data_IF_384013924500
#
_entry.id   IF_384013924500
#
_cell.length_a   1.000
_cell.length_b   1.000
_cell.length_c   1.000
_cell.angle_alpha   90.00
_cell.angle_beta   90.00
_cell.angle_gamma   90.00
#
_symmetry.space_group_name_H-M   'P 1'
#
loop_
_entity.id
_entity.type
_entity.pdbx_description
1 polymer ?
#
# COMPACT_ATOMS: atom_id res chain seq x y z
N UNK A 1 -7.91 5.65 21.36
CA UNK A 1 -6.97 6.01 19.91
C UNK A 1 -7.64 4.89 18.76
N UNK A 2 -8.23 5.34 18.04
CA UNK A 2 -9.34 4.49 16.98
C UNK A 2 -8.09 4.40 16.14
N UNK A 3 -7.38 3.03 15.03
CA UNK A 3 -7.00 2.86 14.60
C UNK A 3 -7.37 2.47 13.64
N UNK A 4 -7.86 3.63 12.30
CA UNK A 4 -8.82 2.37 11.29
C UNK A 4 -7.45 2.42 10.50
N UNK A 5 -7.14 1.44 10.22
CA UNK A 5 -5.91 0.94 8.93
C UNK A 5 -5.83 0.59 7.80
N UNK A 6 -7.05 1.48 7.50
CA UNK A 6 -6.90 1.58 5.57
C UNK A 6 -8.29 2.68 5.88
N UNK A 7 -7.70 3.89 4.91
CA UNK A 7 -8.13 5.40 4.77
C UNK A 7 -9.43 4.60 3.49
N UNK A 8 -9.65 3.30 3.54
CA UNK A 8 -10.94 3.16 2.17
C UNK A 8 -12.55 3.77 2.19
N UNK A 9 -12.38 4.40 3.55
CA UNK A 9 -13.95 4.89 4.06
C UNK A 9 -14.29 6.10 4.54
N UNK A 10 -13.31 6.86 3.83
CA UNK A 10 -13.09 8.31 3.96
C UNK A 10 -12.53 9.57 2.32
N UNK A 11 -13.83 8.82 1.54
CA UNK A 11 -13.78 9.87 0.35
C UNK A 11 -15.02 9.88 -0.15
N UNK A 12 -15.97 10.75 0.60
CA UNK A 12 -17.17 10.96 0.33
C UNK A 12 -17.16 12.35 0.90
N UNK A 13 -16.87 13.53 -0.54
CA UNK A 13 -17.28 14.96 -0.08
C UNK A 13 -16.16 15.95 -0.33
N UNK A 14 -15.66 16.48 -0.68
CA UNK A 14 -15.29 17.47 -1.25
C UNK A 14 -15.05 17.59 -2.70
N UNK A 15 -15.97 18.22 -3.73
CA UNK A 15 -15.82 18.99 -5.19
C UNK A 15 -15.97 20.28 -4.11
N UNK A 16 -14.81 21.14 -4.63
CA UNK A 16 -14.94 22.44 -5.59
C UNK A 16 -13.56 23.31 -6.48
N UNK A 17 -13.77 23.37 -7.75
CA UNK A 17 -13.29 24.06 -8.42
C UNK A 17 -12.00 25.01 -8.18
N UNK A 18 -11.43 25.32 -9.04
CA UNK A 18 -10.43 25.99 -9.08
C UNK A 18 -9.20 25.98 -10.66
N UNK A 19 -9.68 26.29 -11.38
CA UNK A 19 -8.98 26.52 -12.59
C UNK A 19 -7.71 28.18 -12.41
N UNK A 20 -6.31 27.74 -12.46
CA UNK A 20 -6.13 28.54 -13.45
C UNK A 20 -4.68 28.28 -14.18
N UNK A 21 -4.10 28.14 -15.17
CA UNK A 21 -2.69 29.07 -15.95
C UNK A 21 -1.36 29.38 -15.39
N UNK A 22 -0.79 28.32 -16.03
CA UNK A 22 0.63 29.36 -16.71
C UNK A 22 1.73 28.89 -15.99
N UNK A 23 2.31 28.24 -16.89
CA UNK A 23 4.08 28.70 -17.42
C UNK A 23 4.96 28.04 -17.27
N UNK A 24 5.53 27.47 -18.91
CA UNK A 24 6.65 26.93 -18.64
C UNK A 24 8.10 27.74 -18.13
N UNK A 25 8.82 26.43 -18.02
CA UNK A 25 10.51 27.06 -17.73
C UNK A 25 10.73 25.55 -17.74
N UNK A 26 12.05 25.39 -18.52
CA UNK A 26 12.92 24.61 -19.25
C UNK A 26 14.02 24.76 -18.09
N UNK A 27 14.24 23.93 -17.29
CA UNK A 27 15.37 23.65 -17.04
C UNK A 27 16.27 22.28 -16.78
N UNK A 28 17.41 22.50 -18.19
CA UNK A 28 18.29 21.39 -18.23
C UNK A 28 18.66 20.86 -16.67
N UNK A 29 18.52 19.97 -16.42
CA UNK A 29 19.57 19.34 -15.21
C UNK A 29 20.57 18.45 -15.41
N UNK A 30 21.55 18.66 -15.22
CA UNK A 30 22.49 17.49 -15.62
C UNK A 30 22.07 15.93 -15.59
N UNK A 31 22.46 14.94 -16.12
CA UNK A 31 21.89 13.24 -15.68
C UNK A 31 23.26 13.22 -15.12
N UNK A 32 22.51 12.78 -14.13
CA UNK A 32 23.43 12.10 -12.98
C UNK A 32 22.89 10.99 -13.08
N UNK A 33 23.92 9.68 -14.09
CA UNK A 33 23.04 8.48 -13.82
C UNK A 33 23.44 7.73 -12.12
N UNK A 34 22.80 8.14 -11.09
CA UNK A 34 22.35 7.35 -9.97
C UNK A 34 21.93 5.79 -10.69
N UNK A 35 22.74 4.48 -11.16
CA UNK A 35 22.52 3.68 -11.01
C UNK A 35 20.84 3.21 -10.51
N UNK A 36 20.14 2.70 -11.17
CA UNK A 36 18.39 2.44 -10.28
C UNK A 36 18.95 1.09 -9.66
N UNK A 37 19.22 0.85 -8.49
CA UNK A 37 19.47 -0.16 -8.12
C UNK A 37 17.86 -1.12 -8.62
N UNK A 38 17.42 -1.91 -9.68
CA UNK A 38 16.54 -2.57 -9.87
C UNK A 38 15.93 -3.58 -9.21
N UNK A 39 14.63 -2.52 -8.91
CA UNK A 39 13.29 -3.19 -7.82
C UNK A 39 13.29 -4.37 -7.43
N UNK A 40 14.26 -4.56 -6.35
CA UNK A 40 14.44 -5.93 -6.46
C UNK A 40 13.25 -5.96 -5.11
N UNK A 41 12.26 -7.01 -5.60
CA UNK A 41 11.31 -7.44 -4.45
C UNK A 41 12.05 -8.55 -3.53
N UNK A 42 11.72 -8.70 -2.50
CA UNK A 42 12.43 -9.63 -1.64
C UNK A 42 11.91 -10.98 -1.48
N UNK A 43 12.36 -12.01 -1.55
CA UNK A 43 11.57 -13.12 -2.13
C UNK A 43 10.71 -13.12 -0.39
N UNK A 44 10.96 -12.74 0.82
CA UNK A 44 10.37 -13.46 1.96
C UNK A 44 9.24 -11.78 1.66
N UNK A 45 8.98 -11.09 1.17
CA UNK A 45 7.82 -10.29 0.99
C UNK A 45 6.78 -11.12 0.16
N UNK A 46 7.10 -11.78 -1.05
CA UNK A 46 5.98 -12.27 -1.93
C UNK A 46 5.43 -13.40 -0.80
N UNK A 47 4.17 -13.19 -1.21
CA UNK A 47 3.18 -14.48 -0.74
C UNK A 47 2.06 -13.88 0.18
N UNK A 48 1.34 -14.49 0.70
CA UNK A 48 -0.11 -14.10 1.01
C UNK A 48 0.21 -14.25 2.73
N UNK A 49 -0.55 -12.80 3.34
CA UNK A 49 -0.18 -12.06 4.68
C UNK A 49 -1.83 -11.48 4.84
N UNK A 50 -2.34 -11.82 6.56
CA UNK A 50 -3.26 -11.90 6.48
C UNK A 50 -2.89 -10.73 8.29
N UNK A 51 -3.93 -9.72 8.69
CA UNK A 51 -3.74 -9.48 10.07
C UNK A 51 -3.72 -9.74 11.22
N UNK A 52 -2.82 -10.21 11.76
CA UNK A 52 -2.69 -10.95 12.87
C UNK A 52 -3.95 -10.88 14.23
N UNK A 53 -4.06 -9.65 14.18
CA UNK A 53 -5.63 -9.66 15.13
C UNK A 53 -6.74 -8.84 14.43
N UNK A 54 -7.80 -9.70 14.39
CA UNK A 54 -9.16 -8.86 14.45
C UNK A 54 -9.26 -8.21 15.21
N UNK A 55 -8.69 -6.53 15.02
CA UNK A 55 -9.27 -5.58 15.82
C UNK A 55 -10.19 -5.42 16.38
N UNK A 56 -10.50 -4.07 17.09
CA UNK A 56 -11.82 -3.82 18.02
C UNK A 56 -12.94 -3.80 17.08
N UNK A 57 -12.57 -3.58 15.51
CA UNK A 57 -13.86 -3.61 14.76
C UNK A 57 -14.25 -4.91 14.07
N UNK A 58 -13.92 -6.14 14.34
CA UNK A 58 -14.10 -7.68 13.72
C UNK A 58 -13.66 -7.26 12.48
N UNK A 59 -12.25 -7.31 12.20
CA UNK A 59 -11.88 -6.81 10.67
C UNK A 59 -10.28 -7.58 10.70
N UNK A 60 -10.85 -8.34 9.56
CA UNK A 60 -9.16 -8.64 9.17
C UNK A 60 -9.36 -8.78 7.54
N UNK A 61 -7.47 -7.99 7.57
CA UNK A 61 -6.76 -7.62 6.03
C UNK A 61 -5.96 -8.53 5.76
N UNK A 62 -5.82 -8.91 4.08
CA UNK A 62 -5.39 -9.89 3.96
C UNK A 62 -4.81 -9.20 2.37
N UNK A 63 -3.46 -9.37 2.20
CA UNK A 63 -2.75 -8.88 1.27
C UNK A 63 -1.83 -9.65 0.73
N UNK A 64 -1.98 -9.69 -0.49
CA UNK A 64 -0.98 -10.72 -1.83
C UNK A 64 -0.07 -10.22 -2.44
N UNK A 65 1.47 -10.07 -2.42
CA UNK A 65 2.26 -9.77 -3.08
C UNK A 65 2.67 -10.76 -3.88
N UNK A 66 3.00 -10.87 -5.47
CA UNK A 66 3.19 -11.08 -6.02
C UNK A 66 4.50 -11.03 -6.79
N UNK A 67 5.52 -12.03 -7.40
CA UNK A 67 7.04 -11.62 -7.66
C UNK A 67 7.26 -10.66 -9.31
N UNK A 68 5.78 -10.72 -9.84
CA UNK A 68 5.95 -9.40 -10.93
C UNK A 68 5.28 -8.23 -10.06
N UNK A 69 5.62 -7.58 -8.84
CA UNK A 69 5.03 -6.43 -8.92
C UNK A 69 3.85 -6.37 -8.48
N UNK A 70 2.98 -6.44 -9.02
CA UNK A 70 1.42 -6.86 -8.53
C UNK A 70 1.15 -7.05 -7.21
N UNK A 71 0.50 -6.27 -6.52
CA UNK A 71 -0.56 -6.54 -5.21
C UNK A 71 -2.13 -6.94 -5.13
N UNK A 72 -2.80 -7.38 -4.37
CA UNK A 72 -3.85 -7.16 -4.21
C UNK A 72 -4.43 -7.41 -2.54
N UNK A 73 -5.38 -6.78 -2.38
CA UNK A 73 -5.97 -7.07 -1.06
C UNK A 73 -7.39 -6.97 -0.63
N UNK A 74 -7.97 -7.47 -0.05
CA UNK A 74 -9.26 -7.39 0.48
C UNK A 74 -9.54 -7.24 2.13
N UNK A 75 -10.67 -7.11 2.94
CA UNK A 75 -10.78 -7.13 4.21
C UNK A 75 -11.95 -8.04 4.53
N UNK A 76 -12.05 -9.00 5.50
CA UNK A 76 -13.37 -9.58 5.82
C UNK A 76 -13.84 -8.44 7.23
N UNK A 77 -14.64 -8.07 7.01
CA UNK A 77 -15.52 -7.06 8.01
C UNK A 77 -17.11 -7.49 8.49
N UNK A 78 -17.00 -8.06 10.27
CA UNK A 78 -17.90 -8.73 10.03
C UNK A 78 -18.50 -9.87 9.67
N UNK A 79 -17.31 -10.92 9.16
CA UNK A 79 -17.71 -11.70 8.49
C UNK A 79 -18.04 -11.45 6.40
N UNK A 80 -18.54 -10.66 6.36
CA UNK A 80 -18.83 -9.89 4.98
C UNK A 80 -16.93 -9.59 4.08
N UNK A 81 -17.18 -9.95 3.06
CA UNK A 81 -15.88 -9.59 2.33
C UNK A 81 -16.23 -8.52 1.77
N UNK A 82 -15.19 -7.54 1.79
CA UNK A 82 -14.77 -6.42 0.98
C UNK A 82 -14.51 -6.54 -0.34
N UNK A 83 -14.89 -5.77 -1.71
CA UNK A 83 -14.24 -6.18 -2.83
C UNK A 83 -12.71 -5.93 -2.80
N UNK A 84 -12.13 -6.81 -3.47
CA UNK A 84 -10.93 -7.02 -3.56
C UNK A 84 -10.15 -5.74 -4.36
N UNK A 85 -9.60 -4.87 -4.23
CA UNK A 85 -8.47 -4.01 -4.87
C UNK A 85 -6.97 -4.54 -5.01
N UNK A 86 -6.34 -3.89 -6.05
CA UNK A 86 -5.51 -4.09 -6.66
C UNK A 86 -4.89 -3.30 -7.27
N UNK A 87 -3.65 -3.44 -7.61
CA UNK A 87 -2.20 -2.39 -8.16
C UNK A 87 -0.89 -3.10 -8.27
N UNK A 88 -0.33 -1.99 -8.25
CA UNK A 88 1.53 -2.14 -7.90
C UNK A 88 1.93 -2.22 -7.07
N UNK A 89 3.17 -2.87 -6.59
CA UNK A 89 4.03 -2.15 -5.66
C UNK A 89 5.92 -2.27 -5.76
N UNK A 90 6.44 -1.19 -5.34
CA UNK A 90 7.93 -1.53 -5.59
C UNK A 90 8.23 -1.36 -4.22
N UNK A 91 9.59 -1.69 -4.47
CA UNK A 91 10.55 -1.90 -3.21
C UNK A 91 12.14 -1.40 -2.67
N UNK A 92 12.09 -0.15 -2.33
CA UNK A 92 13.45 0.08 -2.09
C UNK A 92 13.63 0.12 -0.82
N UNK A 93 14.87 -0.67 -0.31
CA UNK A 93 15.69 -0.78 0.99
C UNK A 93 14.12 -1.20 1.83
N UNK A 94 14.27 -0.92 3.14
CA UNK A 94 12.94 -1.09 3.52
C UNK A 94 11.55 -0.17 3.54
N UNK A 95 11.54 0.58 2.49
CA UNK A 95 10.72 1.20 2.08
C UNK A 95 9.55 0.69 1.32
N UNK A 96 8.16 0.23 0.94
CA UNK A 96 7.48 -0.44 0.21
C UNK A 96 5.89 0.97 -0.05
N UNK A 97 6.33 1.14 -1.53
CA UNK A 97 5.58 1.70 -2.40
C UNK A 97 4.10 1.26 -2.71
N UNK A 98 3.22 0.96 -2.56
CA UNK A 98 1.97 0.33 -3.49
C UNK A 98 1.05 1.32 -4.01
N UNK A 99 0.88 1.36 -5.22
CA UNK A 99 0.04 2.23 -6.20
C UNK A 99 -1.30 1.41 -6.72
N UNK A 100 -2.47 1.26 -5.49
CA UNK A 100 -3.83 0.77 -5.67
C UNK A 100 -4.42 1.52 -6.93
N UNK A 101 -4.64 0.72 -7.76
CA UNK A 101 -5.36 1.43 -9.31
C UNK A 101 -6.64 0.68 -9.37
N UNK A 102 -6.93 -0.59 -9.14
CA UNK A 102 -7.88 -1.19 -9.54
C UNK A 102 -8.93 -1.50 -8.35
N UNK A 103 -10.26 -1.67 -8.68
CA UNK A 103 -11.17 -1.99 -7.44
C UNK A 103 -11.63 -0.85 -6.79
N UNK A 104 -10.77 0.39 -7.21
CA UNK A 104 -11.37 1.51 -6.33
C UNK A 104 -11.77 2.78 -7.48
N UNK A 105 -12.17 3.66 -6.71
CA UNK A 105 -12.86 4.97 -7.51
C UNK A 105 -11.81 5.67 -8.09
N UNK A 106 -10.82 5.71 -7.29
CA UNK A 106 -9.60 6.97 -7.68
C UNK A 106 -8.06 6.07 -7.39
N UNK A 107 -7.28 6.37 -8.07
CA UNK A 107 -6.38 5.67 -7.94
C UNK A 107 -5.22 5.99 -6.71
N UNK A 108 -4.94 5.38 -5.29
CA UNK A 108 -3.95 6.30 -4.71
C UNK A 108 -2.72 5.64 -4.29
N UNK A 109 -1.69 5.98 -3.84
CA UNK A 109 -0.83 5.56 -3.60
C UNK A 109 -0.03 5.41 -1.79
N UNK A 110 0.42 4.64 -1.71
CA UNK A 110 0.63 4.09 0.36
C UNK A 110 1.95 4.01 0.26
N UNK A 111 2.73 4.45 0.94
CA UNK A 111 3.61 4.13 1.22
C UNK A 111 4.23 3.64 3.03
N UNK A 112 4.95 2.17 2.86
CA UNK A 112 5.14 1.57 4.27
C UNK A 112 6.80 1.15 4.70
N UNK A 113 6.75 1.90 5.74
CA UNK A 113 8.35 1.10 6.10
C UNK A 113 8.12 -0.27 6.36
N UNK A 114 8.99 -1.60 5.92
CA UNK A 114 8.09 -2.66 6.40
C UNK A 114 9.13 -3.84 7.01
N UNK A 115 9.37 -4.68 7.75
CA UNK A 115 10.32 -5.49 8.40
C UNK A 115 9.23 -6.99 8.39
N UNK A 116 10.17 -7.71 7.95
CA UNK A 116 10.25 -9.19 8.07
C UNK A 116 10.90 -9.45 9.28
N UNK A 117 10.10 -10.86 10.08
CA UNK A 117 10.21 -11.51 10.58
C UNK A 117 10.00 -12.71 11.04
N UNK A 118 11.16 -13.59 10.24
CA UNK A 118 10.24 -15.11 9.92
C UNK A 118 8.62 -15.17 8.85
N UNK A 119 7.86 -15.22 9.57
CA UNK A 119 6.27 -15.32 9.34
C UNK A 119 5.51 -14.31 10.01
N UNK A 120 6.34 -12.70 9.91
CA UNK A 120 5.86 -12.14 10.35
C UNK A 120 6.12 -10.75 9.14
N UNK A 121 5.26 -9.91 9.39
CA UNK A 121 5.13 -8.77 8.39
C UNK A 121 4.66 -7.46 8.78
N UNK A 122 5.81 -6.28 9.35
CA UNK A 122 5.53 -5.32 9.65
C UNK A 122 4.57 -4.06 8.54
N UNK A 123 3.86 -3.72 8.78
CA UNK A 123 3.61 -2.14 7.71
C UNK A 123 3.60 -0.98 8.69
N UNK A 124 4.51 -0.22 8.64
CA UNK A 124 4.33 1.43 9.42
C UNK A 124 4.45 2.38 8.34
N UNK A 125 3.16 3.51 8.65
CA UNK A 125 2.79 4.15 8.22
C UNK A 125 2.71 5.44 9.54
N UNK A 126 2.24 6.54 8.84
CA UNK A 126 2.23 7.90 9.58
C UNK A 126 0.95 7.18 11.04
N UNK A 127 0.14 6.55 10.68
CA UNK A 127 -1.26 5.97 11.65
C UNK A 127 -0.31 5.00 12.67
N UNK A 128 0.61 4.24 12.65
CA UNK A 128 1.06 3.11 13.00
C UNK A 128 1.77 2.10 12.56
N UNK A 129 1.48 0.90 13.40
CA UNK A 129 2.32 -0.29 12.56
C UNK A 129 1.39 -1.30 12.96
N UNK A 130 1.20 -2.25 11.64
CA UNK A 130 0.43 -3.07 11.41
C UNK A 130 1.10 -4.60 11.71
N UNK A 131 0.65 -5.49 12.28
CA UNK A 131 1.37 -7.07 11.97
C UNK A 131 0.27 -7.96 11.18
N UNK A 132 0.87 -8.27 10.18
CA UNK A 132 0.20 -9.64 9.65
C UNK A 132 1.19 -10.83 9.81
N UNK A 133 0.67 -12.12 9.59
CA UNK A 133 1.43 -13.62 9.69
C UNK A 133 0.86 -13.90 8.16
N UNK A 134 1.86 -14.64 8.00
CA UNK A 134 2.30 -15.59 6.18
C UNK A 134 1.12 -16.29 6.13
N UNK A 135 0.24 -16.89 5.40
CA UNK A 135 -0.40 -17.55 5.27
C UNK A 135 -0.13 -18.35 4.38
N UNK A 136 0.90 -18.38 3.13
CA UNK A 136 1.46 -18.81 2.60
C UNK A 136 2.61 -18.27 1.26
#
# INVERSE_FOLDING_TARGET
>A
MKRYIFPILLILLLCCTGCTDGRTTETTAPTDTAATDADFIPAELVGTWTSASGGELDMTETFTFNEDGTLSAYAIYRGTETPTVGGTFTVSGHTLLCEVSEGVNEPYTVTYEFRIDGRELYLTDDEGVSHFLRVS
#
